data_IF_462339110934
#
_entry.id   IF_462339110934
#
_cell.length_a   1.000
_cell.length_b   1.000
_cell.length_c   1.000
_cell.angle_alpha   90.00
_cell.angle_beta   90.00
_cell.angle_gamma   90.00
#
_symmetry.space_group_name_H-M   'P 1'
#
loop_
_entity.id
_entity.type
_entity.pdbx_description
1 polymer ?
#
# COMPACT_ATOMS: atom_id res chain seq x y z
N UNK A 1 14.19 -4.60 -1.33
CA UNK A 1 14.17 -3.48 -2.22
C UNK A 1 14.83 -4.01 -3.22
N UNK A 2 15.90 -5.31 -3.56
CA UNK A 2 16.13 -5.73 -5.25
C UNK A 2 14.80 -6.18 -5.68
N UNK A 3 13.83 -6.20 -5.65
CA UNK A 3 12.69 -6.53 -6.30
C UNK A 3 12.08 -5.63 -7.30
N UNK A 4 12.64 -4.36 -6.65
CA UNK A 4 12.10 -3.21 -7.41
C UNK A 4 12.86 -3.10 -8.67
N UNK A 5 13.98 -3.45 -8.92
CA UNK A 5 14.80 -3.67 -9.55
C UNK A 5 14.20 -4.04 -10.96
N UNK A 6 13.80 -5.15 -10.56
CA UNK A 6 13.00 -6.10 -12.15
C UNK A 6 11.51 -5.40 -12.29
N UNK A 7 11.13 -4.36 -12.00
CA UNK A 7 9.94 -3.68 -11.93
C UNK A 7 10.94 -2.67 -13.02
N UNK A 8 10.08 -2.36 -14.53
CA UNK A 8 10.69 -1.44 -15.30
C UNK A 8 9.98 0.08 -15.41
N UNK A 9 8.83 0.17 -14.61
CA UNK A 9 8.87 1.85 -14.20
C UNK A 9 9.67 2.40 -12.77
N UNK A 10 10.06 1.32 -11.80
CA UNK A 10 10.86 1.83 -10.46
C UNK A 10 12.35 1.69 -11.03
N UNK A 11 12.92 0.87 -11.89
CA UNK A 11 13.75 0.80 -13.14
C UNK A 11 14.29 2.23 -13.25
N UNK A 12 13.54 2.60 -14.60
CA UNK A 12 13.50 4.03 -15.59
C UNK A 12 13.23 4.86 -14.04
N UNK A 13 12.68 5.08 -13.07
CA UNK A 13 12.87 6.36 -12.10
C UNK A 13 14.36 6.62 -11.15
N UNK A 14 14.26 4.86 -10.99
CA UNK A 14 15.48 4.96 -10.04
C UNK A 14 17.04 5.64 -11.16
N UNK A 15 16.78 4.98 -12.29
CA UNK A 15 18.25 4.94 -13.36
C UNK A 15 18.09 6.80 -13.46
N UNK A 16 16.91 7.56 -13.62
CA UNK A 16 17.00 8.87 -13.99
C UNK A 16 17.68 9.55 -12.27
N UNK A 17 17.03 8.92 -11.75
CA UNK A 17 17.62 9.79 -9.83
C UNK A 17 19.44 9.66 -9.98
N UNK A 18 19.46 8.69 -10.39
CA UNK A 18 21.13 8.31 -10.30
C UNK A 18 20.90 7.09 -9.39
N UNK A 19 20.56 6.47 -8.77
CA UNK A 19 20.34 5.72 -7.85
C UNK A 19 21.24 4.23 -8.42
N UNK A 20 21.53 4.12 -7.76
CA UNK A 20 22.51 2.20 -7.62
C UNK A 20 22.19 1.27 -6.98
N UNK A 21 21.90 -0.19 -7.79
CA UNK A 21 21.98 -1.16 -6.92
C UNK A 21 22.65 -1.48 -5.33
N UNK A 22 21.65 -1.71 -4.68
CA UNK A 22 22.21 -1.81 -3.20
C UNK A 22 22.26 -0.37 -2.34
N UNK A 23 22.55 0.86 -2.91
CA UNK A 23 22.47 2.01 -2.82
C UNK A 23 21.40 2.76 -3.12
N UNK A 24 20.33 2.00 -3.26
CA UNK A 24 19.00 2.63 -3.18
C UNK A 24 18.67 3.92 -2.35
N UNK A 25 18.33 5.50 -1.83
CA UNK A 25 17.74 5.92 -0.88
C UNK A 25 16.82 6.02 -1.18
N UNK A 26 16.25 6.33 -0.18
CA UNK A 26 14.53 6.86 -0.28
C UNK A 26 14.18 8.26 -0.56
N UNK A 27 13.18 8.86 -0.96
CA UNK A 27 12.99 10.11 -1.21
C UNK A 27 12.63 10.66 0.77
N UNK A 28 12.87 12.15 0.89
CA UNK A 28 13.19 12.58 1.95
C UNK A 28 12.84 14.19 1.82
N UNK A 29 11.89 14.51 2.88
CA UNK A 29 10.89 15.33 3.18
C UNK A 29 12.06 16.46 3.51
N UNK A 30 11.44 18.01 3.94
CA UNK A 30 12.22 18.77 4.35
C UNK A 30 12.48 18.78 6.16
N UNK A 31 12.00 17.81 6.61
CA UNK A 31 12.31 17.16 7.67
C UNK A 31 12.91 15.99 8.05
N UNK A 32 13.69 15.46 6.67
CA UNK A 32 14.77 14.59 6.62
C UNK A 32 13.43 13.19 6.62
N UNK A 33 12.46 13.06 6.78
CA UNK A 33 11.29 11.91 6.97
C UNK A 33 11.62 10.81 6.12
N UNK A 34 12.12 9.60 5.84
CA UNK A 34 11.82 8.79 4.40
C UNK A 34 10.44 8.19 4.01
N UNK A 35 10.36 8.51 2.90
CA UNK A 35 9.04 8.27 2.19
C UNK A 35 9.40 7.54 0.86
N UNK A 36 8.60 7.03 0.14
CA UNK A 36 8.28 6.22 -0.96
C UNK A 36 7.88 6.92 -2.19
N UNK A 37 8.08 6.91 -3.30
CA UNK A 37 7.59 7.29 -4.29
C UNK A 37 6.38 6.43 -4.68
N UNK A 38 5.22 7.42 -5.53
CA UNK A 38 3.92 6.33 -5.78
C UNK A 38 4.34 4.98 -6.85
N UNK A 39 4.93 5.25 -7.82
CA UNK A 39 5.79 4.58 -8.38
C UNK A 39 5.92 3.35 -7.61
N UNK A 40 7.00 3.34 -6.30
CA UNK A 40 7.50 2.47 -5.99
C UNK A 40 6.41 1.80 -4.95
N UNK A 41 5.38 2.48 -4.31
CA UNK A 41 4.79 2.35 -3.46
C UNK A 41 3.63 1.27 -4.27
N UNK A 42 3.14 1.32 -5.24
CA UNK A 42 2.58 0.47 -6.26
C UNK A 42 3.26 -0.24 -6.79
N UNK A 43 4.43 -0.39 -6.68
CA UNK A 43 5.32 -1.63 -7.43
C UNK A 43 5.28 -2.46 -6.11
N UNK A 44 5.59 -2.37 -5.13
CA UNK A 44 5.57 -3.28 -3.40
C UNK A 44 4.15 -3.64 -3.71
N UNK A 45 3.18 -3.08 -3.45
CA UNK A 45 1.76 -3.82 -3.89
C UNK A 45 1.83 -4.51 -4.77
N UNK A 46 2.33 -4.53 -5.52
CA UNK A 46 2.30 -5.77 -6.95
C UNK A 46 2.65 -6.58 -6.64
N UNK A 47 3.86 -6.47 -6.10
CA UNK A 47 5.23 -7.66 -5.92
C UNK A 47 4.35 -8.23 -4.95
N UNK A 48 3.83 -8.01 -4.07
CA UNK A 48 3.03 -8.49 -2.65
C UNK A 48 1.84 -9.37 -3.21
N UNK A 49 0.95 -8.64 -3.54
CA UNK A 49 -0.24 -9.08 -4.40
C UNK A 49 -0.12 -10.57 -5.27
N UNK A 50 1.08 -9.92 -6.32
CA UNK A 50 1.29 -11.48 -6.70
C UNK A 50 2.25 -12.54 -6.29
N UNK A 51 2.83 -12.52 -5.13
CA UNK A 51 3.32 -13.85 -4.34
C UNK A 51 2.35 -14.11 -3.58
N UNK A 52 1.73 -13.63 -2.92
CA UNK A 52 0.75 -13.78 -1.60
C UNK A 52 -0.66 -14.00 -1.79
N UNK A 53 -1.12 -12.73 -2.55
CA UNK A 53 -3.13 -12.77 -2.67
C UNK A 53 -3.17 -12.28 -4.14
N UNK A 54 -2.26 -13.57 -4.94
CA UNK A 54 -2.77 -13.55 -6.77
C UNK A 54 -4.44 -13.88 -6.81
N UNK A 55 -4.80 -14.85 -5.53
CA UNK A 55 -6.12 -15.40 -5.80
C UNK A 55 -7.37 -14.35 -5.27
N UNK A 56 -6.67 -13.07 -4.74
CA UNK A 56 -7.62 -12.31 -4.36
C UNK A 56 -8.61 -11.24 -5.35
N UNK A 57 -7.18 -11.13 -6.19
CA UNK A 57 -7.99 -10.29 -7.30
C UNK A 57 -7.84 -8.71 -6.59
N UNK A 58 -6.77 -8.39 -5.98
CA UNK A 58 -7.20 -6.95 -5.41
C UNK A 58 -6.18 -6.33 -6.45
N UNK A 59 -6.41 -4.98 -6.42
CA UNK A 59 -5.75 -3.76 -7.39
C UNK A 59 -4.27 -3.08 -6.47
N UNK A 60 -3.53 -3.30 -7.13
CA UNK A 60 -2.12 -2.81 -6.99
C UNK A 60 -2.27 -1.28 -6.49
N UNK A 61 -3.12 -0.70 -7.31
CA UNK A 61 -3.57 0.65 -7.40
C UNK A 61 -4.65 1.35 -5.77
N UNK A 62 -5.25 0.62 -5.34
CA UNK A 62 -6.25 0.56 -4.64
C UNK A 62 -5.44 0.41 -2.93
N UNK A 63 -4.56 -1.06 -2.99
CA UNK A 63 -3.86 -1.05 -1.46
C UNK A 63 -2.41 0.30 -2.03
N UNK A 64 -2.03 1.04 -2.96
CA UNK A 64 -0.91 2.51 -2.83
C UNK A 64 -1.55 2.95 -2.71
N UNK A 65 -3.12 3.38 -3.02
CA UNK A 65 -3.38 4.64 -2.50
C UNK A 65 -4.28 4.45 -0.67
N UNK A 66 -4.60 3.14 -0.15
CA UNK A 66 -4.85 2.79 0.60
C UNK A 66 -3.40 3.54 1.72
N UNK A 67 -2.29 2.77 1.08
CA UNK A 67 -0.61 3.06 1.87
C UNK A 67 -0.71 4.95 1.85
N UNK A 68 -0.84 5.54 0.56
CA UNK A 68 -0.57 7.00 0.68
C UNK A 68 -1.52 7.61 1.83
N UNK A 69 -3.06 7.29 1.62
CA UNK A 69 -4.23 7.53 2.55
C UNK A 69 -3.61 7.58 4.37
N UNK A 70 -3.12 6.32 4.59
CA UNK A 70 -2.67 5.87 5.85
C UNK A 70 -1.20 6.39 6.25
N UNK A 71 -0.22 6.61 5.23
CA UNK A 71 1.23 7.03 6.09
C UNK A 71 1.12 8.45 5.16
N UNK A 72 0.92 9.02 4.03
CA UNK A 72 1.55 9.95 3.05
C UNK A 72 2.44 8.96 2.53
N UNK A 73 2.60 8.00 2.67
CA UNK A 73 4.21 7.05 1.85
C UNK A 73 5.28 7.27 2.67
N UNK A 74 5.25 7.46 3.74
CA UNK A 74 6.13 7.84 4.61
C UNK A 74 6.78 5.76 5.44
N UNK A 75 7.98 5.83 5.15
CA UNK A 75 8.20 4.44 5.74
C UNK A 75 8.02 3.99 7.10
N UNK A 76 8.46 5.01 7.95
CA UNK A 76 8.17 4.74 9.50
C UNK A 76 6.81 5.02 9.67
N UNK A 77 5.68 5.44 8.88
CA UNK A 77 4.17 6.21 9.52
C UNK A 77 4.33 7.36 9.69
N UNK A 78 2.82 7.14 9.92
CA UNK A 78 2.38 9.00 10.48
C UNK A 78 1.64 9.02 12.10
N UNK A 79 2.17 9.96 12.65
CA UNK A 79 1.44 9.89 13.77
C UNK A 79 1.21 8.82 14.80
N UNK A 80 -0.02 7.94 14.87
CA UNK A 80 0.00 6.89 15.26
C UNK A 80 -0.14 5.50 14.73
N UNK A 81 -0.04 5.51 13.10
CA UNK A 81 0.42 4.73 12.10
C UNK A 81 1.28 4.33 11.75
N UNK A 82 1.71 3.34 12.43
CA UNK A 82 2.88 2.56 12.05
C UNK A 82 3.32 2.23 10.65
N UNK A 83 4.11 2.12 10.18
CA UNK A 83 4.84 1.58 8.51
C UNK A 83 3.92 2.50 7.65
N UNK A 84 4.10 1.82 6.66
CA UNK A 84 3.90 1.72 5.29
C UNK A 84 1.88 1.82 5.20
N UNK A 85 1.86 1.09 5.46
CA UNK A 85 0.27 0.27 5.82
C UNK A 85 -0.40 1.02 6.93
N UNK A 86 0.15 1.92 7.84
CA UNK A 86 -0.63 1.96 9.08
C UNK A 86 -1.18 0.96 9.71
N UNK A 87 -0.53 -0.27 9.71
CA UNK A 87 -1.18 -1.23 10.89
C UNK A 87 -0.07 -1.33 12.12
N UNK A 88 -0.54 -1.23 13.08
CA UNK A 88 0.23 -1.88 14.66
C UNK A 88 0.39 -2.84 14.89
N UNK A 89 1.36 -3.21 15.83
CA UNK A 89 2.14 -3.85 15.65
C UNK A 89 1.23 -5.34 16.11
N UNK A 90 0.30 -4.81 17.89
CA UNK A 90 -0.52 -5.91 17.96
C UNK A 90 -1.39 -6.65 16.42
N UNK A 91 -2.18 -5.67 16.05
CA UNK A 91 -3.33 -5.96 14.41
C UNK A 91 -1.88 -7.13 13.70
N UNK A 92 -0.16 -6.16 13.26
CA UNK A 92 0.10 -7.26 12.33
C UNK A 92 0.70 -8.70 13.21
N UNK A 93 1.01 -8.74 14.52
CA UNK A 93 1.14 -10.07 15.57
C UNK A 93 -0.34 -10.94 15.31
N UNK A 94 -1.37 -10.29 15.71
CA UNK A 94 -2.38 -11.29 15.72
C UNK A 94 -2.53 -11.53 13.97
N UNK A 95 -2.73 -10.88 13.00
CA UNK A 95 -2.40 -11.40 11.74
C UNK A 95 -1.38 -12.83 11.39
N UNK A 96 -0.32 -12.37 11.78
CA UNK A 96 0.99 -13.33 11.65
C UNK A 96 0.26 -14.90 12.78
N UNK A 97 -0.11 -14.80 14.15
CA UNK A 97 -0.30 -16.13 14.68
C UNK A 97 -1.67 -16.29 14.42
N UNK A 98 -2.14 -15.63 14.40
CA UNK A 98 -4.27 -16.12 14.54
C UNK A 98 -4.51 -16.46 13.44
N UNK A 99 -4.43 -15.93 11.93
CA UNK A 99 -4.85 -15.52 11.28
C UNK A 99 -4.10 -16.30 10.37
N UNK A 100 -3.15 -17.15 10.26
CA UNK A 100 -1.61 -17.97 9.96
C UNK A 100 -1.07 -17.15 8.39
N UNK A 101 -1.65 -15.88 8.44
CA UNK A 101 -0.40 -15.06 7.59
C UNK A 101 1.34 -14.93 7.77
N UNK A 102 1.73 -16.16 7.37
CA UNK A 102 3.00 -16.58 7.93
C UNK A 102 4.35 -16.01 6.89
N UNK A 103 4.08 -15.36 5.76
CA UNK A 103 5.41 -15.17 4.90
C UNK A 103 6.40 -13.86 5.26
N UNK A 104 6.35 -13.39 6.38
CA UNK A 104 6.70 -12.19 6.84
C UNK A 104 6.70 -12.73 8.54
N UNK A 105 7.46 -12.88 9.03
CA UNK A 105 7.79 -12.53 10.59
C UNK A 105 8.18 -11.50 11.20
N UNK A 106 7.06 -10.75 12.36
CA UNK A 106 6.52 -9.34 13.12
C UNK A 106 7.14 -10.17 14.28
N UNK A 107 7.96 -9.41 15.15
CA UNK A 107 9.01 -9.64 16.46
C UNK A 107 8.42 -8.13 17.15
N UNK A 108 8.64 -6.56 16.30
CA UNK A 108 8.65 -5.60 16.89
C UNK A 108 7.80 -4.65 15.84
N UNK A 109 7.70 -3.66 16.53
CA UNK A 109 7.44 -2.49 15.95
C UNK A 109 8.20 -2.24 14.52
N UNK A 110 9.87 -2.30 15.08
CA UNK A 110 10.79 -1.94 13.61
C UNK A 110 10.78 -2.76 12.70
N UNK A 111 9.83 -3.78 12.51
CA UNK A 111 9.89 -4.98 11.61
C UNK A 111 8.68 -3.99 10.84
N UNK A 112 7.61 -3.29 10.88
CA UNK A 112 6.89 -2.67 9.75
C UNK A 112 7.44 -1.54 9.69
N UNK A 113 8.54 -0.89 10.02
CA UNK A 113 9.19 0.03 9.18
C UNK A 113 10.00 -0.60 7.44
N UNK A 114 10.03 -1.76 7.48
CA UNK A 114 10.01 -2.62 5.93
C UNK A 114 8.73 -2.46 5.40
N UNK A 115 9.19 -1.35 3.74
CA UNK A 115 7.71 -1.51 3.17
C UNK A 115 7.17 -2.78 3.25
N UNK A 116 7.92 -3.71 2.68
CA UNK A 116 7.29 -5.24 2.17
C UNK A 116 6.47 -6.29 3.34
N UNK A 117 7.09 -6.42 4.36
CA UNK A 117 6.55 -6.30 5.66
C UNK A 117 4.99 -5.50 6.31
N UNK A 118 5.27 -4.45 5.88
CA UNK A 118 4.49 -3.36 6.37
C UNK A 118 3.02 -3.84 5.38
N UNK A 119 3.99 -3.83 3.76
CA UNK A 119 2.86 -4.17 2.57
C UNK A 119 1.58 -5.26 2.51
N UNK A 120 2.92 -6.58 3.61
CA UNK A 120 2.14 -7.89 3.30
C UNK A 120 1.31 -7.31 4.34
N UNK A 121 1.29 -7.30 5.30
CA UNK A 121 0.51 -7.41 6.61
C UNK A 121 -0.77 -6.23 6.53
N UNK A 122 -0.63 -5.19 5.78
CA UNK A 122 -1.78 -4.64 5.56
C UNK A 122 -2.63 -5.28 4.21
N UNK A 123 -1.95 -5.71 3.48
CA UNK A 123 -2.80 -6.33 2.47
C UNK A 123 -3.83 -7.80 3.04
N UNK A 124 -3.08 -8.46 3.95
CA UNK A 124 -3.88 -9.96 5.27
C UNK A 124 -5.04 -8.71 5.89
N UNK A 125 -4.78 -7.82 6.85
CA UNK A 125 -5.49 -7.28 6.96
C UNK A 125 -6.75 -6.89 6.32
N UNK A 126 -7.06 -6.07 4.79
CA UNK A 126 -7.73 -6.14 4.32
C UNK A 126 -8.10 -7.00 3.02
N UNK A 127 -7.38 -8.63 3.36
CA UNK A 127 -8.12 -9.35 2.86
C UNK A 127 -9.01 -9.86 4.08
N UNK A 128 -8.99 -9.72 5.20
CA UNK A 128 -9.29 -10.65 6.50
C UNK A 128 -10.83 -9.64 6.36
N UNK A 129 -10.44 -8.42 6.57
CA UNK A 129 -12.05 -7.14 5.90
C UNK A 129 -12.42 -7.82 5.05
N UNK A 130 -12.46 -7.85 4.22
CA UNK A 130 -13.02 -8.57 2.68
C UNK A 130 -14.12 -9.73 2.98
N UNK A 131 -14.01 -10.59 4.01
CA UNK A 131 -14.96 -11.54 4.56
C UNK A 131 -15.24 -10.94 6.20
N UNK A 132 -15.59 -10.01 6.92
CA UNK A 132 -16.05 -9.25 7.73
C UNK A 132 -17.15 -9.84 8.28
N UNK A 133 -17.66 -10.54 9.50
CA UNK A 133 -18.49 -10.98 9.61
C UNK A 133 -19.03 -12.06 8.83
N UNK A 134 -18.31 -12.84 8.30
CA UNK A 134 -18.85 -14.08 7.07
C UNK A 134 -19.58 -13.35 5.90
N UNK A 135 -19.04 -12.32 5.40
CA UNK A 135 -20.35 -11.57 4.34
C UNK A 135 -18.64 -10.87 3.38
N UNK A 136 -19.01 -10.86 2.34
CA UNK A 136 -18.70 -10.62 1.21
C UNK A 136 -18.89 -9.02 1.18
N UNK A 137 -17.54 -7.77 1.58
CA UNK A 137 -18.04 -6.65 1.76
C UNK A 137 -17.31 -5.70 0.43
N UNK A 138 -18.10 -4.62 -0.20
CA UNK A 138 -17.58 -3.94 -1.04
C UNK A 138 -16.39 -3.21 -0.29
N UNK A 139 -15.92 -2.47 -1.74
CA UNK A 139 -14.26 -1.56 -1.55
C UNK A 139 -14.42 -0.10 -0.73
N UNK A 140 -15.72 -0.04 -0.18
CA UNK A 140 -16.35 1.57 0.43
C UNK A 140 -16.39 0.94 2.15
N UNK A 141 -16.73 0.18 2.65
CA UNK A 141 -16.81 -0.65 3.82
C UNK A 141 -15.13 -0.94 3.94
N UNK A 142 -14.34 -1.65 2.61
CA UNK A 142 -12.93 -2.08 3.02
C UNK A 142 -12.18 -0.82 3.71
N UNK A 143 -12.14 0.61 2.57
CA UNK A 143 -11.21 1.30 3.17
C UNK A 143 -11.75 1.94 4.13
N UNK A 144 -13.58 1.90 4.48
CA UNK A 144 -13.71 2.90 6.10
C UNK A 144 -13.17 2.03 7.19
N UNK A 145 -13.38 0.63 7.36
CA UNK A 145 -13.49 -0.28 8.08
C UNK A 145 -11.85 -0.60 8.34
N UNK A 146 -10.60 -0.47 7.24
CA UNK A 146 -9.17 -0.40 7.24
C UNK A 146 -8.91 0.97 8.17
N UNK A 147 -9.47 2.14 7.49
CA UNK A 147 -9.28 3.18 8.36
C UNK A 147 -9.78 3.96 9.59
N UNK A 148 -10.94 3.50 9.88
CA UNK A 148 -11.79 3.50 10.93
C UNK A 148 -12.30 2.50 12.37
N UNK A 149 -11.68 1.11 11.95
CA UNK A 149 -11.71 0.29 12.28
C UNK A 149 -13.42 -0.41 12.03
N UNK A 150 -13.50 -1.84 11.86
CA UNK A 150 -14.56 -2.07 10.91
C UNK A 150 -16.41 -2.00 11.82
N UNK A 151 -16.07 -1.92 13.37
CA UNK A 151 -17.29 -1.48 14.21
C UNK A 151 -17.68 -0.33 14.11
N UNK A 152 -17.00 0.51 13.31
CA UNK A 152 -16.97 2.29 13.39
C UNK A 152 -17.41 2.51 11.73
N UNK A 153 -18.03 1.59 11.07
CA UNK A 153 -18.62 1.77 9.75
C UNK A 153 -20.26 2.05 9.15
N UNK A 154 -20.14 3.25 9.60
CA UNK A 154 -22.03 4.07 9.47
C UNK A 154 -21.86 3.94 7.53
N UNK A 155 -22.73 3.16 7.10
CA UNK A 155 -22.94 2.99 5.40
C UNK A 155 -24.21 3.94 5.19
N UNK A 156 -24.32 4.56 6.14
CA UNK A 156 -25.63 5.29 5.69
C UNK A 156 -25.21 6.84 4.81
N UNK A 157 -23.82 7.25 4.87
CA UNK A 157 -23.44 8.00 4.37
C UNK A 157 -22.30 8.03 3.56
N UNK A 158 -21.52 8.80 2.36
CA UNK A 158 -20.69 8.58 2.20
C UNK A 158 -19.08 9.34 2.95
N UNK A 159 -18.80 8.37 3.91
CA UNK A 159 -17.56 8.74 4.79
C UNK A 159 -16.35 9.72 4.36
N UNK A 160 -16.09 10.81 5.29
CA UNK A 160 -15.01 11.46 4.82
C UNK A 160 -13.47 10.56 4.43
N UNK A 161 -13.60 9.23 5.14
CA UNK A 161 -12.78 8.35 5.00
C UNK A 161 -12.41 7.53 3.22
N UNK A 162 -13.22 7.73 2.87
CA UNK A 162 -13.37 6.94 1.54
C UNK A 162 -13.70 8.50 0.40
N UNK A 163 -13.60 9.26 0.66
CA UNK A 163 -13.64 10.71 -0.17
C UNK A 163 -12.49 10.99 -0.22
N UNK A 164 -11.37 11.32 0.74
CA UNK A 164 -9.89 11.34 0.80
C UNK A 164 -9.28 10.35 0.07
N UNK A 165 -9.73 8.59 0.51
CA UNK A 165 -9.49 8.02 -0.69
C UNK A 165 -9.61 7.90 -2.06
N UNK A 166 -10.43 8.28 -2.10
CA UNK A 166 -10.95 8.18 -3.85
C UNK A 166 -10.37 9.50 -4.03
N UNK A 167 -9.73 10.79 -3.45
CA UNK A 167 -9.01 11.42 -4.27
C UNK A 167 -7.29 11.28 -4.65
N UNK A 168 -7.38 10.22 -3.48
CA UNK A 168 -5.72 9.48 -3.87
C UNK A 168 -5.68 9.11 -4.84
N UNK A 169 -6.74 8.28 -5.03
CA UNK A 169 -6.84 6.81 -5.69
C UNK A 169 -6.55 7.94 -7.11
N UNK A 170 -7.04 8.56 -7.76
CA UNK A 170 -6.84 9.28 -9.05
C UNK A 170 -5.28 9.76 -9.09
N UNK A 171 -4.75 10.06 -8.29
CA UNK A 171 -3.39 9.82 -8.53
C UNK A 171 -2.40 8.59 -8.76
N UNK A 172 -3.02 7.27 -9.20
CA UNK A 172 -2.71 6.07 -9.33
C UNK A 172 -3.84 6.07 -10.24
N UNK A 173 -4.41 6.09 -10.83
CA UNK A 173 -5.29 6.05 -12.48
C UNK A 173 -3.52 6.52 -13.02
N UNK A 174 -3.66 5.53 -14.10
CA UNK A 174 -2.85 5.16 -15.24
C UNK A 174 -2.86 6.56 -16.55
N UNK A 175 -2.24 7.74 -16.63
CA UNK A 175 -2.85 8.70 -17.57
C UNK A 175 -2.28 8.05 -18.46
N UNK A 176 -3.96 8.21 -19.09
CA UNK A 176 -4.25 7.57 -20.34
C UNK A 176 -3.04 7.75 -21.60
N UNK A 177 -2.26 7.02 -22.11
CA UNK A 177 -1.68 7.31 -23.02
C UNK A 177 -2.16 8.06 -23.94
N UNK A 178 -2.65 9.42 -24.24
CA UNK A 178 -2.97 10.04 -25.30
C UNK A 178 -2.03 9.44 -26.56
N UNK A 179 -2.11 8.44 -27.17
CA UNK A 179 -1.71 7.99 -28.17
C UNK A 179 -1.68 8.95 -29.51
N UNK A 180 -0.60 10.24 -29.12
CA UNK A 180 -0.05 10.54 -30.49
C UNK A 180 0.03 9.37 -31.43
N UNK A 181 -0.99 9.10 -32.37
CA UNK A 181 -1.13 8.50 -33.53
C UNK A 181 -0.76 9.95 -34.37
N UNK A 182 1.23 10.12 -34.56
CA UNK A 182 1.15 10.73 -36.03
C UNK A 182 1.00 9.96 -36.79
N UNK A 183 -0.17 10.47 -37.50
CA UNK A 183 -0.12 10.12 -39.02
C UNK A 183 0.87 10.81 -39.96
N UNK A 184 2.00 10.95 -39.89
CA UNK A 184 2.29 11.06 -40.96
C UNK A 184 2.34 10.47 -42.67
N UNK A 185 1.17 10.98 -43.34
CA UNK A 185 0.67 10.69 -44.35
C UNK A 185 1.80 11.68 -45.33
#
# INVERSE_FOLDING_TARGET
>A
MDELWKNPVVLNEWTKSGEQRGRVRFSQDSEKRSYLSRVEVKAIAEIIISRYFKERGFLAKCLAALAETCSLRFINGLCSRTGLMGIDYPTAFWIYRDLGFRAYEVKSVEDLYNPFISMYFGVAYYSWLSKYEGRERNQEFLVQAYLGGPENVKLQETGPLWKKFQEVLQNYEDKKKETRRCCIL
#
